data_IF_368405050035
#
_entry.id   IF_368405050035
#
_cell.length_a   1.000
_cell.length_b   1.000
_cell.length_c   1.000
_cell.angle_alpha   90.00
_cell.angle_beta   90.00
_cell.angle_gamma   90.00
#
_symmetry.space_group_name_H-M   'P 1'
#
loop_
_entity.id
_entity.type
_entity.pdbx_description
1 polymer ?
#
# COMPACT_ATOMS: atom_id res chain seq x y z
N UNK A 1 -2.01 -2.52 -21.21
CA UNK A 1 -3.52 -2.33 -22.00
C UNK A 1 -4.23 -1.59 -20.87
N UNK A 2 -5.17 -0.82 -21.30
CA UNK A 2 -6.28 -0.13 -20.23
C UNK A 2 -7.30 -1.19 -20.26
N UNK A 3 -7.43 -1.61 -18.89
CA UNK A 3 -8.33 -2.41 -18.21
C UNK A 3 -8.94 -1.85 -16.93
N UNK A 4 -10.05 -0.93 -17.57
CA UNK A 4 -10.97 -0.46 -16.75
C UNK A 4 -11.58 -1.18 -15.64
N UNK A 5 -11.35 -1.11 -14.25
CA UNK A 5 -12.11 -2.05 -13.60
C UNK A 5 -12.81 -2.70 -13.66
N UNK A 6 -12.97 -3.81 -13.58
CA UNK A 6 -14.16 -4.97 -12.86
C UNK A 6 -13.36 -5.92 -11.88
N UNK A 7 -13.68 -5.74 -10.81
CA UNK A 7 -13.41 -6.87 -9.67
C UNK A 7 -14.27 -7.98 -10.08
N UNK A 8 -13.67 -8.92 -11.34
CA UNK A 8 -14.06 -9.91 -11.42
C UNK A 8 -12.75 -10.89 -12.26
N UNK A 9 -12.31 -11.50 -10.88
CA UNK A 9 -11.69 -12.54 -11.32
C UNK A 9 -11.72 -13.34 -12.31
N UNK A 10 -10.55 -13.00 -13.43
CA UNK A 10 -11.25 -13.49 -14.57
C UNK A 10 -11.58 -15.30 -14.81
N UNK A 11 -10.68 -15.93 -13.95
CA UNK A 11 -11.36 -17.21 -13.71
C UNK A 11 -12.17 -18.03 -12.50
N UNK A 12 -12.36 -16.91 -11.54
CA UNK A 12 -13.17 -16.97 -10.20
C UNK A 12 -12.45 -17.57 -9.27
N UNK A 13 -11.03 -17.32 -9.23
CA UNK A 13 -9.94 -17.45 -8.25
C UNK A 13 -10.54 -16.92 -7.07
N UNK A 14 -10.31 -17.55 -5.70
CA UNK A 14 -10.32 -16.97 -4.35
C UNK A 14 -9.34 -16.95 -3.97
N UNK A 15 -8.65 -15.98 -3.13
CA UNK A 15 -7.06 -15.97 -2.11
C UNK A 15 -7.53 -17.39 -1.22
N UNK A 16 -6.19 -18.14 -1.19
CA UNK A 16 -6.26 -19.38 -0.43
C UNK A 16 -6.83 -20.41 -1.62
N UNK A 17 -6.83 -20.49 -2.63
CA UNK A 17 -7.14 -21.39 -3.69
C UNK A 17 -5.61 -22.10 -4.05
N UNK A 18 -6.07 -23.53 -3.93
CA UNK A 18 -4.65 -24.10 -4.20
C UNK A 18 -5.28 -24.92 -5.87
N UNK A 19 -4.48 -24.23 -6.21
CA UNK A 19 -4.74 -24.57 -8.14
C UNK A 19 -3.50 -25.13 -8.66
N UNK A 20 -3.78 -26.21 -9.99
CA UNK A 20 -3.05 -26.20 -10.88
C UNK A 20 -3.42 -25.74 -12.07
N UNK A 21 -2.61 -24.58 -12.54
CA UNK A 21 -2.87 -24.08 -13.88
C UNK A 21 -2.12 -24.77 -14.98
N UNK A 22 -2.41 -24.84 -16.47
CA UNK A 22 -1.61 -25.12 -17.54
C UNK A 22 -2.08 -24.01 -17.99
N UNK A 23 -1.17 -24.01 -19.08
CA UNK A 23 -1.39 -22.93 -20.43
C UNK A 23 0.04 -22.67 -21.12
N UNK A 24 0.06 -21.47 -21.95
CA UNK A 24 1.06 -20.92 -22.72
C UNK A 24 2.06 -20.50 -21.87
N UNK A 25 3.03 -20.66 -21.69
CA UNK A 25 4.21 -19.97 -21.37
C UNK A 25 4.94 -18.72 -21.55
N UNK A 26 5.06 -17.63 -21.59
CA UNK A 26 5.82 -16.41 -22.59
C UNK A 26 7.00 -15.98 -21.53
N UNK A 27 8.28 -15.69 -22.12
CA UNK A 27 9.37 -15.28 -21.75
C UNK A 27 9.28 -13.90 -22.68
N UNK A 28 9.28 -12.73 -22.23
CA UNK A 28 9.50 -11.29 -22.58
C UNK A 28 10.31 -10.42 -21.91
N UNK A 29 11.32 -10.01 -22.02
CA UNK A 29 12.22 -9.06 -21.23
C UNK A 29 12.37 -9.33 -20.09
N UNK A 30 12.44 -10.74 -19.97
CA UNK A 30 13.11 -11.88 -18.52
C UNK A 30 12.18 -11.87 -17.86
N UNK A 31 10.67 -11.51 -17.56
CA UNK A 31 9.78 -11.47 -16.98
C UNK A 31 9.16 -12.94 -17.81
N UNK A 32 8.53 -14.07 -16.99
CA UNK A 32 7.99 -14.85 -17.00
C UNK A 32 7.18 -15.38 -16.55
N UNK A 33 6.02 -15.38 -17.71
CA UNK A 33 4.33 -15.39 -17.35
C UNK A 33 3.72 -16.47 -18.01
N UNK A 34 2.66 -16.54 -16.92
CA UNK A 34 1.42 -17.31 -18.15
C UNK A 34 0.79 -16.62 -18.92
N UNK A 35 0.84 -16.79 -20.67
CA UNK A 35 0.27 -16.08 -21.47
C UNK A 35 -1.05 -16.18 -21.33
N UNK A 36 -1.64 -17.48 -21.67
CA UNK A 36 -2.72 -18.26 -21.56
C UNK A 36 -2.92 -19.34 -20.56
N UNK A 37 -4.33 -19.54 -20.26
CA UNK A 37 -4.87 -20.38 -19.44
C UNK A 37 -5.44 -21.74 -20.76
N UNK A 38 -4.88 -23.00 -20.48
CA UNK A 38 -5.87 -23.99 -21.48
C UNK A 38 -6.62 -25.02 -20.68
N UNK A 39 -5.81 -24.82 -18.94
CA UNK A 39 -6.86 -25.86 -17.57
C UNK A 39 -6.58 -25.04 -16.29
N UNK A 40 -7.44 -24.83 -15.76
CA UNK A 40 -7.38 -24.58 -14.01
C UNK A 40 -8.15 -25.15 -13.26
N UNK A 41 -7.25 -26.04 -12.56
CA UNK A 41 -8.27 -26.91 -11.75
C UNK A 41 -8.11 -26.44 -10.25
N UNK A 42 -9.01 -26.30 -9.23
CA UNK A 42 -8.64 -25.60 -8.41
C UNK A 42 -8.88 -27.26 -7.31
N UNK A 43 -7.85 -27.57 -6.50
CA UNK A 43 -7.87 -28.65 -5.43
C UNK A 43 -8.43 -28.52 -4.53
N UNK A 44 -8.56 -27.40 -3.60
CA UNK A 44 -8.83 -26.62 -2.46
C UNK A 44 -8.95 -25.04 -2.26
N UNK A 45 -9.56 -24.89 -1.47
CA UNK A 45 -10.03 -23.12 -1.63
C UNK A 45 -9.76 -23.02 0.00
N UNK A 46 -10.31 -21.99 0.44
CA UNK A 46 -10.23 -21.27 1.82
C UNK A 46 -8.53 -21.94 2.68
N UNK A 47 -7.51 -22.43 1.77
CA UNK A 47 -6.53 -22.76 2.29
C UNK A 47 -5.75 -21.72 2.38
N UNK A 48 -4.76 -21.46 4.21
CA UNK A 48 -3.76 -20.96 4.43
C UNK A 48 -2.97 -20.35 3.65
N UNK A 49 -2.73 -18.82 3.58
CA UNK A 49 -2.09 -18.44 2.78
C UNK A 49 0.02 -18.71 3.31
N UNK A 50 0.71 -19.05 2.41
CA UNK A 50 2.16 -19.26 2.55
C UNK A 50 2.76 -17.94 2.91
N UNK A 51 2.91 -18.57 4.54
CA UNK A 51 4.47 -17.46 5.16
C UNK A 51 5.11 -16.31 4.02
N UNK A 52 5.40 -15.45 4.28
CA UNK A 52 6.42 -14.66 3.53
C UNK A 52 7.65 -15.20 4.18
N UNK A 53 8.38 -14.82 3.11
CA UNK A 53 10.27 -15.17 3.35
C UNK A 53 10.56 -14.01 3.80
N UNK A 54 10.97 -14.53 4.79
CA UNK A 54 12.21 -12.90 5.70
C UNK A 54 13.77 -13.41 4.82
N UNK A 55 13.88 -12.01 4.56
CA UNK A 55 15.38 -11.35 3.91
C UNK A 55 16.01 -10.42 4.40
N UNK A 56 16.97 -10.33 4.23
CA UNK A 56 17.86 -8.76 4.30
C UNK A 56 17.56 -7.75 3.20
N UNK A 57 18.14 -6.71 3.55
CA UNK A 57 17.54 -5.92 2.31
C UNK A 57 18.81 -5.99 0.75
N UNK A 58 19.94 -6.08 2.12
CA UNK A 58 21.73 -6.48 0.48
C UNK A 58 21.60 -8.28 -0.09
N UNK A 59 20.64 -8.81 0.62
CA UNK A 59 20.83 -10.36 -0.36
C UNK A 59 19.76 -9.64 -1.11
N UNK A 60 19.52 -9.16 -1.37
CA UNK A 60 18.35 -8.72 -2.85
C UNK A 60 19.56 -7.38 -3.06
N UNK A 61 19.73 -6.24 -2.39
CA UNK A 61 20.97 -4.79 -2.55
C UNK A 61 20.41 -4.64 -4.40
N UNK A 62 21.09 -3.77 -5.03
CA UNK A 62 20.76 -3.32 -5.97
C UNK A 62 21.11 -3.86 -7.28
N UNK A 63 21.00 -5.46 -6.89
CA UNK A 63 21.16 -6.50 -8.04
C UNK A 63 20.56 -6.03 -9.57
N UNK A 64 21.24 -6.25 -10.38
CA UNK A 64 20.82 -6.89 -12.29
C UNK A 64 20.22 -7.90 -12.45
N UNK A 65 19.84 -8.32 -13.90
CA UNK A 65 19.37 -9.33 -14.18
C UNK A 65 20.27 -10.26 -14.24
N UNK A 66 19.54 -11.78 -14.28
CA UNK A 66 20.93 -12.65 -13.71
C UNK A 66 21.65 -13.47 -12.55
N UNK A 67 21.09 -12.51 -11.60
CA UNK A 67 22.16 -12.64 -10.28
C UNK A 67 21.50 -13.20 -9.69
N UNK A 68 21.63 -14.86 -9.93
CA UNK A 68 20.89 -16.09 -9.28
C UNK A 68 20.20 -16.20 -8.02
N UNK A 69 21.15 -15.47 -7.07
CA UNK A 69 20.73 -15.41 -4.90
C UNK A 69 19.43 -14.43 -5.33
N UNK A 70 19.65 -13.37 -6.00
CA UNK A 70 17.98 -12.51 -5.70
C UNK A 70 16.87 -12.94 -6.74
N UNK A 71 17.51 -13.74 -8.15
CA UNK A 71 16.41 -14.47 -8.88
C UNK A 71 15.76 -15.61 -8.69
N UNK A 72 16.35 -16.28 -7.53
CA UNK A 72 15.41 -17.10 -7.06
C UNK A 72 14.78 -16.50 -5.83
N UNK A 73 13.94 -15.77 -5.98
CA UNK A 73 13.20 -14.50 -5.01
C UNK A 73 12.05 -14.09 -6.00
N UNK A 74 12.39 -14.10 -7.19
CA UNK A 74 11.15 -13.49 -8.04
C UNK A 74 10.08 -13.94 -7.77
N UNK A 75 9.15 -13.31 -8.28
CA UNK A 75 7.64 -13.40 -7.86
C UNK A 75 7.43 -14.04 -6.50
N UNK A 76 8.49 -14.20 -5.57
CA UNK A 76 8.23 -14.97 -4.26
C UNK A 76 7.79 -13.68 -3.42
N UNK A 77 6.77 -13.49 -2.36
CA UNK A 77 6.30 -13.40 -1.96
C UNK A 77 7.30 -13.03 -0.15
N UNK A 78 8.06 -11.79 -0.55
CA UNK A 78 8.96 -12.03 0.91
C UNK A 78 8.56 -10.86 1.74
N UNK A 79 9.46 -10.86 3.08
CA UNK A 79 9.32 -9.42 3.69
C UNK A 79 10.43 -9.14 4.18
N UNK A 80 10.61 -7.68 4.27
CA UNK A 80 11.98 -7.10 5.09
C UNK A 80 11.43 -6.41 6.55
N UNK A 81 12.55 -6.86 7.14
CA UNK A 81 11.86 -6.10 8.82
C UNK A 81 13.19 -5.02 9.18
N UNK A 82 12.42 -4.07 10.01
CA UNK A 82 13.36 -2.98 10.81
C UNK A 82 13.95 -2.48 9.52
N UNK A 83 13.43 -2.00 8.19
CA UNK A 83 13.83 -1.28 7.21
C UNK A 83 13.83 0.38 7.87
N UNK A 84 14.30 1.17 7.32
CA UNK A 84 14.68 2.81 7.08
C UNK A 84 14.45 2.89 5.34
N UNK A 85 13.76 4.31 5.58
CA UNK A 85 13.51 4.47 3.79
C UNK A 85 15.16 5.96 3.62
N UNK A 86 16.16 5.28 3.14
CA UNK A 86 17.30 5.63 2.90
C UNK A 86 17.53 6.96 1.47
N UNK A 87 16.25 6.65 0.69
CA UNK A 87 16.45 7.62 -0.37
C UNK A 87 15.10 7.94 -0.72
N UNK A 88 14.32 8.83 -1.24
CA UNK A 88 12.80 8.66 -2.04
C UNK A 88 13.10 8.45 -3.56
N UNK A 89 14.49 8.45 -3.94
CA UNK A 89 14.93 8.25 -5.15
C UNK A 89 15.79 7.32 -5.16
N UNK A 90 15.42 6.30 -6.17
CA UNK A 90 16.23 4.72 -6.63
C UNK A 90 17.04 5.10 -7.57
N UNK A 91 16.80 6.19 -8.22
CA UNK A 91 17.68 6.44 -9.53
C UNK A 91 18.29 8.18 -9.63
N UNK A 92 18.67 8.49 -8.52
CA UNK A 92 19.68 9.40 -7.59
C UNK A 92 19.58 10.85 -8.14
N UNK A 93 18.52 11.14 -8.87
CA UNK A 93 18.15 12.83 -9.01
C UNK A 93 16.99 13.36 -8.46
N UNK A 94 16.96 13.85 -7.84
CA UNK A 94 15.81 14.46 -6.59
C UNK A 94 14.86 15.38 -7.04
N UNK A 95 13.31 15.23 -7.42
CA UNK A 95 12.45 15.61 -8.04
C UNK A 95 11.47 15.21 -8.21
N UNK A 96 10.04 15.66 -7.76
CA UNK A 96 8.65 15.31 -8.60
C UNK A 96 8.40 15.37 -9.92
N UNK A 97 8.17 14.95 -10.84
CA UNK A 97 7.81 15.02 -12.27
C UNK A 97 7.17 17.11 -12.55
N UNK A 98 7.96 17.44 -12.73
CA UNK A 98 7.45 19.30 -12.80
C UNK A 98 7.32 18.68 -14.68
N UNK A 99 6.60 17.60 -15.21
CA UNK A 99 5.84 18.24 -16.30
C UNK A 99 6.77 18.33 -17.79
N UNK A 100 7.98 17.99 -17.32
CA UNK A 100 9.80 18.07 -18.26
C UNK A 100 10.41 17.10 -19.00
N UNK A 101 10.33 15.78 -18.31
CA UNK A 101 10.69 14.52 -18.82
C UNK A 101 12.35 14.36 -18.30
N UNK A 102 12.30 15.02 -17.59
CA UNK A 102 14.18 15.13 -17.54
C UNK A 102 14.76 14.02 -16.12
N UNK A 103 14.09 13.68 -15.33
CA UNK A 103 14.14 12.33 -14.05
C UNK A 103 13.14 11.97 -13.38
N UNK A 104 12.37 10.48 -13.74
CA UNK A 104 11.72 9.93 -13.44
C UNK A 104 11.88 8.82 -12.49
N UNK A 105 11.55 8.69 -10.93
CA UNK A 105 11.55 7.49 -10.25
C UNK A 105 10.98 6.49 -10.43
N UNK A 106 9.55 7.36 -11.14
CA UNK A 106 8.51 6.32 -11.15
C UNK A 106 7.91 6.05 -9.36
N UNK A 107 7.97 6.67 -8.56
CA UNK A 107 7.29 5.93 -7.35
C UNK A 107 8.44 4.97 -6.31
N UNK A 108 10.34 4.58 -7.44
CA UNK A 108 11.16 3.62 -6.74
C UNK A 108 11.22 4.78 -5.28
N UNK A 109 11.95 4.17 -4.01
CA UNK A 109 12.78 4.16 -3.37
C UNK A 109 13.82 3.39 -3.07
N UNK A 110 14.87 3.87 -2.30
CA UNK A 110 15.38 3.18 -1.66
C UNK A 110 15.40 2.70 0.04
N UNK A 111 15.22 1.66 0.67
CA UNK A 111 15.31 1.20 1.75
C UNK A 111 16.22 0.32 2.52
N UNK A 112 16.62 0.07 3.66
CA UNK A 112 17.77 -0.51 4.49
C UNK A 112 17.69 -1.07 5.65
N UNK A 113 17.37 -2.23 6.14
CA UNK A 113 17.81 -3.23 7.61
C UNK A 113 19.24 -2.65 7.33
N UNK A 114 20.43 -2.50 7.03
CA UNK A 114 21.74 -2.48 7.73
C UNK A 114 22.61 -3.07 6.85
N UNK A 115 21.95 -3.70 5.67
CA UNK A 115 22.65 -5.12 5.19
C UNK A 115 23.18 -4.61 4.09
N UNK A 116 22.51 -3.13 3.41
CA UNK A 116 22.57 -2.64 1.87
C UNK A 116 21.19 -2.36 1.62
N UNK A 117 21.28 -1.01 0.18
CA UNK A 117 20.09 -0.74 0.29
C UNK A 117 19.10 -1.31 -1.18
N UNK A 118 18.15 -1.56 -0.87
CA UNK A 118 17.36 -2.30 -2.02
C UNK A 118 15.81 -1.33 -2.29
N UNK A 119 15.33 -1.71 -3.98
CA UNK A 119 14.51 -1.02 -4.50
C UNK A 119 12.98 -1.66 -3.94
N UNK A 120 12.17 -0.36 -3.44
CA UNK A 120 10.57 -0.61 -3.56
C UNK A 120 9.74 0.19 -4.71
N UNK A 121 8.98 -0.28 -5.55
CA UNK A 121 8.11 0.14 -6.18
C UNK A 121 6.85 0.73 -5.17
N UNK A 122 6.99 2.04 -5.50
CA UNK A 122 5.29 2.61 -4.74
C UNK A 122 3.93 2.84 -5.73
N UNK A 123 4.77 2.71 -7.03
CA UNK A 123 3.75 3.08 -8.18
C UNK A 123 2.98 2.04 -8.66
N UNK A 124 3.36 0.49 -8.17
CA UNK A 124 2.40 -0.63 -8.31
C UNK A 124 1.44 -1.09 -6.74
N UNK A 125 0.75 -1.85 -7.04
CA UNK A 125 -0.10 -2.76 -5.64
C UNK A 125 -1.36 -1.48 -5.65
N UNK A 126 -2.26 -1.91 -4.65
CA UNK A 126 -3.13 -1.35 -4.17
C UNK A 126 -2.84 -0.83 -2.83
N UNK A 127 -2.06 -0.07 -2.51
CA UNK A 127 -1.92 0.34 -1.16
C UNK A 127 -1.75 1.95 -1.39
N UNK A 128 -1.73 2.89 -0.11
CA UNK A 128 -1.78 4.35 0.03
C UNK A 128 -0.78 5.01 0.08
N UNK A 129 0.78 3.80 0.53
CA UNK A 129 1.68 5.00 0.89
C UNK A 129 2.69 5.05 -0.48
N UNK A 130 3.10 6.47 -1.18
CA UNK A 130 4.02 7.19 -1.99
C UNK A 130 4.68 8.08 -1.61
N UNK A 131 5.94 8.03 -2.35
CA UNK A 131 6.79 9.20 -2.20
C UNK A 131 6.33 10.93 -3.09
N UNK A 132 5.06 10.53 -3.80
CA UNK A 132 5.01 11.97 -4.05
C UNK A 132 5.72 12.18 -5.69
N UNK A 133 6.00 11.14 -5.78
CA UNK A 133 6.94 11.09 -7.25
C UNK A 133 6.20 12.31 -8.75
N UNK A 134 5.06 12.68 -8.46
CA UNK A 134 3.78 13.01 -9.57
C UNK A 134 3.09 14.18 -9.07
N UNK A 135 3.36 14.57 -9.02
CA UNK A 135 2.73 15.96 -8.77
C UNK A 135 1.37 16.16 -8.49
N UNK A 136 0.43 15.73 -9.53
CA UNK A 136 -1.46 14.97 -9.14
C UNK A 136 -1.07 14.22 -7.72
N UNK A 137 -0.70 13.25 -7.12
CA UNK A 137 -0.76 12.73 -6.35
C UNK A 137 -1.25 13.76 -5.22
N UNK A 138 -0.16 14.78 -4.67
CA UNK A 138 0.30 15.92 -3.94
C UNK A 138 -1.45 16.05 -3.16
N UNK A 139 -2.74 16.31 -4.10
CA UNK A 139 -4.02 16.57 -3.69
C UNK A 139 -4.80 15.66 -3.42
N UNK A 140 -4.16 14.31 -3.09
CA UNK A 140 -5.05 13.39 -2.74
C UNK A 140 -4.53 12.96 -1.18
N UNK A 141 -5.10 13.80 -0.41
CA UNK A 141 -4.98 13.67 1.27
C UNK A 141 -5.74 12.25 1.57
N UNK A 142 -5.95 11.34 0.51
CA UNK A 142 -6.15 9.66 1.75
C UNK A 142 -4.56 9.21 0.98
N UNK A 143 -3.37 9.67 0.30
CA UNK A 143 -2.32 8.83 0.16
C UNK A 143 -1.43 9.37 1.56
N UNK A 144 -0.68 8.20 1.77
CA UNK A 144 0.44 8.73 2.85
C UNK A 144 1.45 8.88 2.09
N UNK A 145 2.02 10.02 2.27
CA UNK A 145 3.59 10.43 1.86
C UNK A 145 4.82 10.25 2.61
N UNK A 146 5.38 8.78 1.94
CA UNK A 146 7.08 8.39 2.79
C UNK A 146 7.77 9.39 2.40
N UNK A 147 8.59 9.27 3.65
CA UNK A 147 9.84 10.38 3.85
C UNK A 147 11.04 9.91 3.94
N UNK A 148 12.37 10.48 3.31
CA UNK A 148 13.57 9.96 3.69
C UNK A 148 13.65 10.05 5.47
N UNK A 149 14.22 9.16 6.12
CA UNK A 149 14.42 8.60 7.11
C UNK A 149 13.20 8.06 8.07
N UNK A 150 12.06 7.66 7.32
CA UNK A 150 11.27 7.05 7.87
C UNK A 150 11.79 5.38 8.13
N UNK A 151 11.15 5.08 9.36
CA UNK A 151 11.07 3.32 9.72
C UNK A 151 9.81 2.94 9.31
N UNK A 152 10.16 1.61 8.86
CA UNK A 152 9.50 0.54 9.20
C UNK A 152 9.39 -0.75 9.86
N UNK A 153 8.62 -1.13 10.21
CA UNK A 153 8.94 -2.25 11.06
C UNK A 153 8.68 -3.63 10.54
N UNK A 154 8.01 -3.86 9.83
CA UNK A 154 7.96 -4.72 7.98
C UNK A 154 7.43 -4.27 6.99
N UNK A 155 7.94 -4.24 5.82
CA UNK A 155 7.13 -4.44 4.07
C UNK A 155 7.54 -5.42 3.66
N UNK A 156 6.23 -5.95 3.20
CA UNK A 156 6.30 -7.32 2.48
C UNK A 156 5.84 -6.55 0.92
N UNK A 157 5.92 -7.60 0.47
CA UNK A 157 5.86 -7.02 -0.96
C UNK A 157 6.32 -8.97 -1.72
N UNK A 158 5.81 -8.69 -3.45
CA UNK A 158 6.71 -9.79 -3.97
C UNK A 158 8.04 -9.13 -4.79
N UNK A 159 9.18 -10.27 -5.13
CA UNK A 159 10.36 -9.07 -6.24
C UNK A 159 9.79 -9.36 -7.12
N UNK A 160 10.66 -8.29 -8.11
CA UNK A 160 9.57 -8.17 -9.15
C UNK A 160 10.78 -7.44 -9.98
N UNK A 161 11.24 -7.92 -11.50
CA UNK A 161 12.73 -7.27 -12.43
C UNK A 161 11.71 -6.68 -13.28
N UNK A 162 12.34 -5.45 -12.95
CA UNK A 162 12.23 -4.65 -14.39
C UNK A 162 13.30 -3.61 -14.63
N UNK A 163 13.49 -2.90 -15.68
CA UNK A 163 14.66 -1.44 -15.65
C UNK A 163 15.77 -2.25 -15.45
N UNK A 164 16.03 -3.37 -15.40
CA UNK A 164 17.64 -3.57 -15.29
C UNK A 164 17.54 -4.31 -13.33
N UNK A 165 16.22 -3.77 -13.16
CA UNK A 165 16.58 -4.06 -11.45
C UNK A 165 15.50 -4.79 -10.35
N UNK A 166 16.09 -5.96 -9.38
CA UNK A 166 15.41 -6.20 -8.68
C UNK A 166 14.47 -5.10 -7.64
N UNK A 167 13.45 -5.39 -7.32
CA UNK A 167 12.28 -4.59 -6.99
C UNK A 167 11.51 -5.01 -6.04
N UNK A 168 11.20 -4.99 -4.73
CA UNK A 168 9.73 -5.06 -3.80
C UNK A 168 9.13 -4.41 -4.50
N UNK A 169 7.43 -5.20 -4.63
CA UNK A 169 6.38 -4.35 -5.09
C UNK A 169 5.23 -4.55 -3.97
N UNK A 170 5.14 -4.11 -2.76
CA UNK A 170 4.55 -3.92 -1.58
C UNK A 170 2.89 -3.96 -2.26
N UNK A 171 2.31 -4.93 -2.14
CA UNK A 171 0.61 -5.05 -2.93
C UNK A 171 -0.82 -4.41 -2.29
N UNK A 172 -0.55 -3.94 -0.82
CA UNK A 172 -1.63 -3.67 -0.53
C UNK A 172 -1.42 -2.93 0.75
N UNK A 173 -2.01 -1.80 1.20
CA UNK A 173 -1.26 -0.88 2.64
C UNK A 173 -0.87 -1.92 3.88
N UNK A 174 -1.56 -3.04 3.86
CA UNK A 174 -1.47 -4.10 5.53
C UNK A 174 0.19 -4.63 5.32
N UNK A 175 0.67 -4.50 3.80
CA UNK A 175 1.85 -4.60 3.70
C UNK A 175 2.98 -3.86 4.57
N UNK A 176 2.82 -2.26 4.50
CA UNK A 176 3.40 -1.89 5.13
C UNK A 176 2.95 -1.77 6.69
N UNK A 177 3.60 -2.55 7.82
CA UNK A 177 3.76 -2.34 9.30
C UNK A 177 4.46 -1.42 9.90
N UNK A 178 3.80 -0.88 10.76
CA UNK A 178 4.64 0.23 11.85
C UNK A 178 5.16 1.40 11.48
N UNK A 179 5.22 1.67 10.03
CA UNK A 179 4.99 2.61 8.78
C UNK A 179 5.42 3.86 10.26
N UNK A 180 6.43 5.00 10.37
CA UNK A 180 6.37 6.06 11.47
C UNK A 180 7.62 6.93 10.58
N UNK A 181 7.41 8.12 10.28
CA UNK A 181 7.72 9.19 9.91
C UNK A 181 8.97 9.71 10.34
N UNK A 182 9.97 10.51 9.71
CA UNK A 182 11.18 10.67 10.52
C UNK A 182 10.79 11.95 11.63
N UNK A 183 11.33 12.01 12.45
CA UNK A 183 10.98 13.17 13.62
C UNK A 183 11.11 14.38 12.98
N UNK A 184 11.10 15.16 12.11
CA UNK A 184 11.84 16.58 12.09
C UNK A 184 10.53 17.60 11.98
N UNK A 185 11.21 18.63 12.19
CA UNK A 185 10.44 20.15 12.46
C UNK A 185 9.79 20.04 10.61
N UNK A 186 8.77 20.35 10.78
CA UNK A 186 8.22 20.88 8.99
C UNK A 186 7.90 22.48 9.33
N UNK A 187 8.50 23.44 8.68
CA UNK A 187 9.08 24.51 7.95
C UNK A 187 7.89 25.23 7.14
N UNK A 188 7.04 24.27 6.62
CA UNK A 188 6.03 24.72 5.67
C UNK A 188 4.01 24.90 6.21
N UNK A 189 4.29 26.04 5.86
CA UNK A 189 2.74 26.89 5.69
C UNK A 189 1.38 25.62 5.48
N UNK A 190 0.94 24.97 6.11
CA UNK A 190 -0.30 24.41 6.67
C UNK A 190 -0.77 24.53 8.20
N UNK A 191 -2.01 25.66 8.35
CA UNK A 191 -2.08 25.78 9.30
C UNK A 191 -2.26 24.65 10.11
N UNK A 192 -1.46 24.22 11.05
CA UNK A 192 -1.35 22.72 12.13
C UNK A 192 -3.22 22.71 13.06
N UNK A 193 -3.80 22.18 12.60
CA UNK A 193 -5.13 22.14 13.34
C UNK A 193 -4.67 22.06 15.10
N UNK A 194 -5.46 22.93 15.83
CA UNK A 194 -5.35 23.10 17.12
C UNK A 194 -5.72 21.93 17.85
N UNK A 195 -6.62 21.06 17.40
CA UNK A 195 -7.53 19.89 18.05
C UNK A 195 -7.40 18.88 16.78
N UNK A 196 -7.60 17.77 17.65
CA UNK A 196 -8.17 15.89 17.11
C UNK A 196 -9.85 17.17 16.54
N UNK A 197 -10.07 16.51 15.27
CA UNK A 197 -11.60 16.75 14.46
C UNK A 197 -11.66 15.34 14.03
N UNK A 198 -12.95 15.30 14.05
CA UNK A 198 -13.68 13.66 12.98
C UNK A 198 -14.84 14.52 12.60
N UNK A 199 -15.09 14.44 10.78
CA UNK A 199 -16.03 14.83 10.57
C UNK A 199 -16.86 13.61 10.00
N UNK A 200 -18.60 14.19 9.95
CA UNK A 200 -19.52 12.96 9.81
C UNK A 200 -18.86 12.71 8.30
N UNK A 201 -19.07 11.32 8.16
CA UNK A 201 -18.59 11.03 6.46
C UNK A 201 -19.52 11.36 5.80
N UNK A 202 -19.06 11.58 4.55
CA UNK A 202 -19.70 12.41 3.65
C UNK A 202 -19.57 11.79 2.17
N UNK A 203 -21.04 11.62 1.37
CA UNK A 203 -22.21 11.45 1.64
C UNK A 203 -22.73 10.63 3.01
N UNK A 204 -23.60 11.26 3.35
CA UNK A 204 -24.51 10.06 4.42
C UNK A 204 -25.82 10.77 4.48
N UNK A 205 -26.60 9.50 4.23
CA UNK A 205 -26.41 7.73 3.51
C UNK A 205 -25.83 8.27 2.48
N UNK A 206 -24.97 6.87 2.00
CA UNK A 206 -23.87 6.54 0.75
C UNK A 206 -24.08 5.24 0.04
N UNK A 207 -23.61 5.31 -1.21
CA UNK A 207 -23.84 3.93 -2.34
C UNK A 207 -23.00 4.29 -3.03
N UNK A 208 -21.74 3.35 -2.97
CA UNK A 208 -20.70 2.61 -1.85
C UNK A 208 -20.25 3.30 -1.46
N UNK A 209 -19.51 4.11 -1.40
CA UNK A 209 -18.27 4.91 -1.18
C UNK A 209 -19.11 5.87 -0.55
N UNK A 210 -18.10 6.80 0.36
CA UNK A 210 -18.04 7.57 0.98
C UNK A 210 -16.74 8.46 1.82
N UNK A 211 -16.34 9.17 1.97
CA UNK A 211 -15.11 9.76 2.46
C UNK A 211 -15.39 10.55 3.99
N UNK A 212 -14.22 9.76 4.64
CA UNK A 212 -13.84 10.34 6.23
C UNK A 212 -13.29 11.10 5.99
N UNK A 213 -13.50 12.31 6.82
CA UNK A 213 -12.22 13.12 7.32
C UNK A 213 -11.81 13.88 8.57
N UNK A 214 -10.63 14.14 8.64
CA UNK A 214 -10.06 14.41 10.21
C UNK A 214 -8.97 15.00 10.29
N UNK A 215 -9.05 15.87 11.27
CA UNK A 215 -7.46 16.62 11.49
C UNK A 215 -7.09 16.00 12.47
N UNK A 216 -5.68 15.86 12.82
CA UNK A 216 -4.49 15.66 13.73
C UNK A 216 -3.69 17.10 14.32
N UNK A 217 -3.48 17.02 15.58
CA UNK A 217 -2.95 18.50 15.96
C UNK A 217 -1.27 17.91 16.05
N UNK A 218 -0.87 17.00 15.69
CA UNK A 218 0.28 16.55 16.32
C UNK A 218 0.31 15.27 14.92
N UNK A 219 1.87 14.76 15.00
CA UNK A 219 1.93 13.34 14.08
C UNK A 219 1.81 12.48 15.21
N UNK A 220 0.79 11.49 14.94
CA UNK A 220 0.22 10.39 15.66
C UNK A 220 0.25 9.28 14.71
N UNK A 221 -0.28 7.36 15.19
CA UNK A 221 -0.60 6.88 14.80
C UNK A 221 -2.20 6.24 14.80
N UNK A 222 -3.19 6.57 13.25
CA UNK A 222 -4.21 6.36 13.47
C UNK A 222 -4.55 5.51 12.73
N UNK A 223 -5.40 4.81 14.13
CA UNK A 223 -6.44 3.60 13.17
C UNK A 223 -7.48 4.03 13.16
N UNK A 224 -8.58 3.63 12.09
CA UNK A 224 -9.81 3.68 11.50
C UNK A 224 -10.65 2.43 11.21
N UNK A 225 -11.04 1.75 12.07
CA UNK A 225 -12.08 0.93 12.33
C UNK A 225 -13.75 0.50 12.14
N UNK A 226 -14.06 0.02 11.00
CA UNK A 226 -15.91 0.01 10.47
C UNK A 226 -16.74 -1.23 11.39
N UNK A 227 -17.43 -1.13 11.71
CA UNK A 227 -18.45 -1.72 12.80
C UNK A 227 -19.51 -2.33 12.71
N UNK A 228 -20.32 -2.98 12.33
CA UNK A 228 -21.63 -3.19 12.50
C UNK A 228 -22.77 -2.83 13.07
N UNK A 229 -23.68 -2.83 13.16
CA UNK A 229 -24.75 -2.63 14.05
C UNK A 229 -24.70 -3.51 15.62
N UNK A 230 -23.92 -4.59 15.51
CA UNK A 230 -23.81 -5.71 16.22
C UNK A 230 -22.48 -5.56 17.08
N UNK A 231 -22.34 -4.13 16.70
CA UNK A 231 -20.64 -4.05 17.57
C UNK A 231 -19.22 -5.23 16.92
N UNK A 232 -19.81 -5.86 15.60
CA UNK A 232 -18.45 -6.93 15.03
C UNK A 232 -17.72 -5.98 13.76
N UNK A 233 -16.25 -6.35 14.34
CA UNK A 233 -15.62 -5.17 13.35
C UNK A 233 -15.70 -5.56 11.38
N UNK A 234 -16.32 -4.70 11.18
CA UNK A 234 -16.32 -5.63 9.06
C UNK A 234 -15.22 -5.17 8.98
N UNK A 235 -14.28 -4.19 8.74
CA UNK A 235 -13.38 -4.03 8.19
C UNK A 235 -12.18 -2.89 8.79
N UNK A 236 -11.08 -3.51 8.75
CA UNK A 236 -9.55 -1.86 9.48
C UNK A 236 -9.44 -1.47 8.26
N UNK A 237 -9.91 -0.09 8.42
CA UNK A 237 -9.87 1.38 7.03
C UNK A 237 -8.35 1.16 7.04
N UNK A 238 -8.04 1.78 7.97
CA UNK A 238 -6.61 2.49 8.14
C UNK A 238 -5.83 2.28 9.58
N UNK A 239 -4.82 2.02 9.38
CA UNK A 239 -3.95 1.72 10.05
C UNK A 239 -1.77 2.09 10.52
N UNK A 240 -2.43 3.77 9.99
CA UNK A 240 -0.91 3.94 9.82
C UNK A 240 -0.59 5.58 10.90
N UNK A 241 0.87 5.84 10.64
CA UNK A 241 0.76 7.32 11.75
C UNK A 241 1.08 8.31 10.87
N UNK A 242 0.58 9.55 10.76
CA UNK A 242 -0.02 9.97 9.85
C UNK A 242 0.36 11.50 10.39
N UNK A 243 1.27 12.45 9.70
CA UNK A 243 1.61 13.76 10.21
C UNK A 243 0.55 14.93 10.69
N UNK A 244 0.88 15.97 11.15
CA UNK A 244 -0.24 16.73 11.98
C UNK A 244 -0.88 17.53 10.79
N UNK A 245 -1.92 17.99 10.26
CA UNK A 245 -2.85 18.09 9.20
C UNK A 245 -4.18 17.63 9.35
N UNK A 246 -4.46 18.18 7.85
CA UNK A 246 -6.33 17.53 7.50
C UNK A 246 -6.08 16.08 6.53
N UNK A 247 -7.12 15.32 6.83
CA UNK A 247 -6.68 14.36 6.31
C UNK A 247 -7.85 14.12 5.57
N UNK A 248 -7.68 13.07 4.60
CA UNK A 248 -9.24 12.38 4.41
C UNK A 248 -8.96 10.63 3.67
N UNK A 249 -9.86 9.85 3.95
CA UNK A 249 -9.87 8.72 3.84
C UNK A 249 -11.14 8.14 2.91
N UNK A 250 -11.03 7.58 1.63
CA UNK A 250 -11.87 6.93 0.85
C UNK A 250 -12.32 5.37 1.57
N UNK A 251 -13.66 5.54 1.60
CA UNK A 251 -14.46 3.81 1.91
C UNK A 251 -14.94 3.64 1.04
N UNK A 252 -15.01 2.07 0.56
CA UNK A 252 -15.86 1.68 -0.48
C UNK A 252 -16.22 0.40 0.11
N UNK A 253 -17.67 0.13 0.36
CA UNK A 253 -18.69 -0.96 0.92
C UNK A 253 -18.96 -1.30 0.41
N UNK A 254 -18.91 -1.47 -1.04
CA UNK A 254 -19.08 -2.72 -1.94
C UNK A 254 -20.02 -3.80 -1.67
N UNK A 255 -18.76 -4.55 -1.08
CA UNK A 255 -18.84 -5.97 -0.25
C UNK A 255 -19.92 -5.98 0.76
N UNK A 256 -20.08 -4.42 1.41
CA UNK A 256 -20.96 -4.40 2.66
C UNK A 256 -22.84 -4.77 2.32
N UNK A 257 -23.71 -5.17 2.79
CA UNK A 257 -25.15 -5.00 2.77
C UNK A 257 -25.51 -3.61 3.27
N UNK A 258 -26.61 -3.29 2.69
CA UNK A 258 -27.42 -1.80 3.14
C UNK A 258 -28.06 -2.03 4.60
N UNK A 259 -27.30 -1.03 5.36
CA UNK A 259 -27.89 -1.17 7.26
C UNK A 259 -26.74 -0.08 7.54
N UNK A 260 -26.56 -0.22 8.78
CA UNK A 260 -26.08 0.99 10.05
C UNK A 260 -24.89 0.88 10.15
N UNK A 261 -24.14 1.15 9.87
CA UNK A 261 -22.63 1.04 10.21
C UNK A 261 -21.79 2.04 11.33
N UNK A 262 -20.90 1.85 11.99
CA UNK A 262 -19.67 3.00 12.17
C UNK A 262 -18.36 2.85 12.34
N UNK A 263 -18.20 3.67 12.19
CA UNK A 263 -16.33 3.94 12.27
C UNK A 263 -15.94 4.55 13.31
N UNK A 264 -14.89 3.64 14.16
CA UNK A 264 -14.29 4.25 15.02
C UNK A 264 -12.80 4.93 14.61
N UNK A 265 -12.83 6.14 14.95
CA UNK A 265 -11.35 6.43 15.12
C UNK A 265 -10.68 6.83 16.27
N UNK A 266 -9.44 6.11 16.02
CA UNK A 266 -8.34 6.49 17.15
C UNK A 266 -7.09 7.24 17.14
N UNK A 267 -6.39 8.06 17.56
CA UNK A 267 -5.13 8.52 17.48
C UNK A 267 -4.79 8.83 19.14
N UNK A 268 -3.71 8.50 19.62
CA UNK A 268 -3.16 8.73 20.51
C UNK A 268 -4.13 8.74 21.98
N UNK A 269 -4.23 9.36 22.84
CA UNK A 269 -5.37 9.17 23.33
C UNK A 269 -6.97 10.50 23.34
N UNK A 270 -6.96 10.45 22.07
CA UNK A 270 -8.24 10.35 21.01
C UNK A 270 -9.00 9.27 20.87
N UNK A 271 -10.28 9.25 21.01
CA UNK A 271 -11.37 8.28 20.01
C UNK A 271 -12.36 8.75 19.77
N UNK A 272 -13.26 8.71 18.62
CA UNK A 272 -14.22 9.03 18.43
C UNK A 272 -14.88 8.17 17.30
N UNK A 273 -16.11 7.54 17.81
CA UNK A 273 -17.40 6.81 17.08
C UNK A 273 -18.15 7.64 15.69
N UNK A 274 -18.43 7.17 14.92
CA UNK A 274 -19.57 7.74 14.24
C UNK A 274 -20.28 6.98 13.21
N UNK A 275 -21.66 7.37 13.29
CA UNK A 275 -22.52 6.61 12.66
C UNK A 275 -22.96 6.94 11.07
N UNK A 276 -22.40 5.80 10.16
CA UNK A 276 -22.75 5.80 8.67
C UNK A 276 -24.19 5.19 8.22
N UNK A 277 -24.64 5.05 7.34
CA UNK A 277 -26.03 4.74 6.87
C UNK A 277 -25.75 4.35 5.37
N UNK A 278 -25.55 2.99 4.99
CA UNK A 278 -25.23 2.38 3.17
C UNK A 278 -26.41 2.04 2.87
N UNK A 279 -26.72 2.75 1.74
CA UNK A 279 -27.80 2.15 1.16
C UNK A 279 -27.56 1.68 -0.37
N UNK A 280 -27.95 0.46 -1.02
CA UNK A 280 -27.98 -0.14 -2.07
C UNK A 280 -28.94 0.40 -2.71
#
# INVERSE_FOLDING_TARGET
MNAANTNQDVYGLKKGDNVTITGVIREDFDVTRIDSISSLIIHSSNNSLPNTQILTTGSIGTKASNVIDAEQWESVLIKFENVNVTDLNADGNAGPDQGSGGNRNFGEIFINDGSGNVRVDLQDGNHLYHNMWDASLAGNLTLISIDSGATIASLSGYLYFSFSYYKLIPRMTTDFVGYTPPVGINDGDNTIPDKFVVEQNYPNPFNPSTVISYSLPKEGLVNIRIYNSLGQEVANLFNAVQRAGVHKINFDASYLSSGVYFYLFTSDNFSQAKKMILLK
#
